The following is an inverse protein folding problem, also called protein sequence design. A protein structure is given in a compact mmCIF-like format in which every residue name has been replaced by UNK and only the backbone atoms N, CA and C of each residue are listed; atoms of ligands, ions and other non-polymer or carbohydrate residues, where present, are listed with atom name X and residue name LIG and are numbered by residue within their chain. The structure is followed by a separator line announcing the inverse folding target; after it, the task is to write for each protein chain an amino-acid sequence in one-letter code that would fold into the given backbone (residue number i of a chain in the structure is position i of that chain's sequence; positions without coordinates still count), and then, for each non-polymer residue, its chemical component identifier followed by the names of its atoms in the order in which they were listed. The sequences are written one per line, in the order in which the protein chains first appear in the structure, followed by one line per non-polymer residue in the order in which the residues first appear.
data_IF_516474826314
#
_entry.id   IF_516474826314
#
_cell.length_a   1.000
_cell.length_b   1.000
_cell.length_c   1.000
_cell.angle_alpha   90.00
_cell.angle_beta   90.00
_cell.angle_gamma   90.00
#
_symmetry.space_group_name_H-M   'P 1'
#
loop_
_entity.id
_entity.type
_entity.pdbx_description
1 polymer ?
#
# COMPACT_ATOMS: atom_id res chain seq x y z
N UNK A 1 10.95 4.50 4.47
CA UNK A 1 10.06 3.07 3.42
C UNK A 1 9.11 4.53 2.52
N UNK A 2 9.15 5.69 2.70
CA UNK A 2 8.33 6.79 1.25
C UNK A 2 8.64 6.53 -0.03
N UNK A 3 9.96 6.23 -0.14
CA UNK A 3 10.28 5.84 -1.73
C UNK A 3 9.39 4.98 -2.69
N UNK A 4 9.62 3.72 -1.08
CA UNK A 4 9.00 2.54 -1.16
C UNK A 4 7.57 1.97 -1.26
N UNK A 5 7.22 3.48 -0.44
CA UNK A 5 5.95 2.64 -1.10
C UNK A 5 5.19 3.55 -2.06
N UNK A 6 5.57 4.73 -2.67
CA UNK A 6 5.55 5.14 -3.90
C UNK A 6 5.64 3.99 -5.31
N UNK A 7 6.86 3.41 -5.30
CA UNK A 7 7.10 2.41 -6.06
C UNK A 7 6.03 1.00 -6.20
N UNK A 8 6.12 0.91 -4.41
CA UNK A 8 4.85 -0.55 -4.76
C UNK A 8 3.44 -0.07 -4.80
N UNK A 9 3.36 1.36 -4.76
CA UNK A 9 1.79 2.12 -5.49
C UNK A 9 1.76 1.82 -7.22
N UNK A 10 3.17 2.26 -7.33
CA UNK A 10 3.19 2.63 -9.22
C UNK A 10 2.95 1.06 -9.71
N UNK A 11 3.97 -0.09 -8.97
CA UNK A 11 3.70 -1.32 -9.54
C UNK A 11 2.39 -2.40 -9.45
N UNK A 12 1.73 -1.60 -8.49
CA UNK A 12 0.37 -2.16 -8.04
C UNK A 12 -0.66 -1.64 -9.34
N UNK A 13 -0.24 -0.42 -9.86
CA UNK A 13 -1.31 0.04 -10.56
C UNK A 13 -0.73 0.28 -12.15
N UNK A 14 -0.32 -1.27 -12.03
CA UNK A 14 0.17 -1.36 -13.85
C UNK A 14 1.23 -0.08 -14.18
N UNK A 15 2.00 0.49 -13.91
CA UNK A 15 2.72 0.60 -14.60
C UNK A 15 4.14 0.17 -14.38
N UNK A 16 4.74 0.17 -15.91
CA UNK A 16 5.79 -0.39 -16.79
C UNK A 16 6.62 0.78 -17.00
N UNK A 17 8.04 0.76 -16.86
CA UNK A 17 9.19 1.39 -17.19
C UNK A 17 8.78 0.96 -18.46
N UNK A 18 9.83 1.78 -19.35
CA UNK A 18 10.15 1.47 -20.90
C UNK A 18 11.21 1.01 -20.85
N UNK A 19 11.82 0.06 -19.89
CA UNK A 19 12.67 -0.68 -19.86
C UNK A 19 12.97 -1.75 -18.65
N UNK A 20 12.80 -3.27 -18.92
CA UNK A 20 12.99 -4.07 -18.04
C UNK A 20 13.85 -4.07 -16.93
N UNK A 21 15.23 -3.70 -16.96
CA UNK A 21 16.15 -3.48 -15.83
C UNK A 21 16.22 -2.20 -15.13
N UNK A 22 15.12 -1.66 -15.23
CA UNK A 22 14.99 0.10 -14.77
C UNK A 22 13.99 -0.49 -13.19
N UNK A 23 12.91 -1.37 -13.15
CA UNK A 23 12.46 -1.61 -11.74
C UNK A 23 13.50 -2.08 -11.07
N UNK A 24 14.12 -3.99 -11.37
CA UNK A 24 15.20 -4.00 -10.64
C UNK A 24 16.55 -3.49 -10.22
N UNK A 25 16.86 -2.39 -10.90
CA UNK A 25 17.84 -1.33 -10.58
C UNK A 25 17.50 -0.48 -9.36
N UNK A 26 16.51 -0.31 -9.96
CA UNK A 26 15.47 1.03 -8.98
C UNK A 26 15.78 0.44 -7.68
N UNK A 27 14.44 -0.76 -7.50
CA UNK A 27 14.49 -1.42 -6.09
C UNK A 27 16.13 -1.90 -5.44
N UNK A 28 17.05 -2.31 -5.90
CA UNK A 28 18.40 -2.17 -5.62
C UNK A 28 18.42 -0.70 -4.45
N UNK A 29 18.38 0.11 -5.21
CA UNK A 29 18.81 1.85 -4.82
C UNK A 29 18.22 1.97 -3.79
N UNK A 30 17.16 1.44 -3.85
CA UNK A 30 15.62 1.81 -2.60
C UNK A 30 16.54 1.03 -1.66
N UNK A 31 17.14 0.29 -1.66
CA UNK A 31 17.06 -0.89 -0.76
C UNK A 31 18.43 0.19 0.25
N UNK A 32 19.54 0.02 -1.03
CA UNK A 32 20.65 0.58 -0.45
C UNK A 32 20.50 1.79 0.03
N UNK A 33 19.70 3.03 -0.41
CA UNK A 33 19.36 4.60 -0.13
C UNK A 33 18.81 4.06 1.63
N UNK A 34 17.76 3.10 1.92
CA UNK A 34 17.23 2.87 3.10
C UNK A 34 18.08 2.78 4.42
N UNK A 35 19.48 1.92 3.83
CA UNK A 35 20.26 1.10 4.31
C UNK A 35 21.33 2.13 4.92
N UNK A 36 21.47 3.15 3.93
CA UNK A 36 22.62 4.57 3.99
C UNK A 36 21.45 5.51 4.82
N UNK A 37 20.71 5.66 4.92
CA UNK A 37 19.87 6.61 5.78
C UNK A 37 19.28 6.54 7.17
N UNK A 38 19.40 4.53 6.98
CA UNK A 38 19.51 4.73 8.83
C UNK A 38 20.56 4.52 9.46
N UNK A 39 21.20 3.81 8.65
CA UNK A 39 23.25 4.34 9.20
C UNK A 39 23.49 5.56 9.90
N UNK A 40 23.00 6.51 8.83
CA UNK A 40 23.46 8.03 9.16
C UNK A 40 22.65 8.84 10.08
N UNK A 41 21.44 8.15 10.32
CA UNK A 41 20.66 8.51 11.30
C UNK A 41 20.62 7.69 12.85
N UNK A 42 22.00 7.07 12.90
CA UNK A 42 22.49 6.40 13.93
C UNK A 42 22.02 5.19 14.47
N UNK A 43 21.10 4.58 13.50
CA UNK A 43 20.54 3.23 13.44
C UNK A 43 21.42 1.92 14.05
N UNK A 44 20.91 1.12 14.72
CA UNK A 44 21.97 0.04 15.30
C UNK A 44 22.14 -0.91 14.10
N UNK A 45 23.12 -2.14 13.75
CA UNK A 45 23.26 -2.92 12.56
C UNK A 45 21.79 -3.41 12.16
N UNK A 46 21.24 -3.89 13.71
CA UNK A 46 19.89 -4.76 13.82
C UNK A 46 18.80 -4.35 13.13
N UNK A 47 18.39 -2.97 13.65
CA UNK A 47 17.27 -1.96 12.84
C UNK A 47 17.27 -2.33 11.27
N UNK A 48 19.00 -1.77 10.85
CA UNK A 48 19.15 -1.28 9.74
C UNK A 48 18.49 -2.91 8.89
N UNK A 49 19.19 -3.69 9.55
CA UNK A 49 18.94 -5.44 9.38
C UNK A 49 17.68 -5.54 8.95
N UNK A 50 16.44 -5.66 9.87
CA UNK A 50 15.59 -5.87 10.24
C UNK A 50 14.08 -5.42 8.93
N UNK A 51 14.85 -3.44 9.22
CA UNK A 51 13.60 -3.22 8.46
C UNK A 51 13.84 -3.25 7.12
N UNK A 52 14.99 -3.30 6.61
CA UNK A 52 16.03 -3.66 4.93
C UNK A 52 15.40 -4.86 4.61
N UNK A 53 15.38 -6.02 5.87
CA UNK A 53 14.90 -7.15 5.27
C UNK A 53 13.71 -7.49 4.80
N UNK A 54 12.60 -6.32 5.89
CA UNK A 54 11.12 -6.19 5.24
C UNK A 54 11.32 -5.53 4.07
N UNK A 55 11.67 -4.20 3.92
CA UNK A 55 11.71 -3.83 2.87
C UNK A 55 12.13 -4.68 0.94
N UNK A 56 12.37 -5.55 1.38
CA UNK A 56 13.18 -6.45 0.16
C UNK A 56 11.94 -7.42 0.05
N UNK A 57 11.46 -8.09 0.98
CA UNK A 57 10.58 -9.02 1.48
C UNK A 57 8.86 -8.40 0.68
N UNK A 58 8.88 -7.08 1.10
CA UNK A 58 7.91 -6.19 0.18
C UNK A 58 8.19 -5.79 -1.37
N UNK A 59 9.19 -5.76 -1.71
CA UNK A 59 9.22 -5.49 -3.04
C UNK A 59 9.67 -6.45 -4.09
N UNK A 60 9.84 -7.94 -3.14
CA UNK A 60 9.65 -8.81 -3.92
C UNK A 60 8.56 -9.51 -3.96
N UNK A 61 7.73 -9.39 -3.34
CA UNK A 61 5.97 -9.99 -3.16
C UNK A 61 5.42 -9.22 -4.41
N UNK A 62 5.45 -7.70 -3.92
CA UNK A 62 4.60 -7.06 -5.38
C UNK A 62 5.20 -7.32 -6.68
N UNK A 63 6.33 -6.96 -6.78
CA UNK A 63 7.09 -6.95 -8.37
C UNK A 63 6.62 -8.45 -8.62
N UNK A 64 7.06 -9.44 -8.40
CA UNK A 64 6.40 -11.15 -8.40
C UNK A 64 5.04 -10.96 -8.83
N UNK A 65 3.56 -10.39 -8.38
CA UNK A 65 2.97 -10.16 -8.18
C UNK A 65 2.06 -9.19 -9.93
N UNK A 66 3.13 -8.14 -10.02
CA UNK A 66 2.99 -7.13 -10.96
C UNK A 66 3.74 -7.19 -12.07
N UNK A 67 4.58 -7.49 -11.74
CA UNK A 67 5.44 -7.80 -13.36
C UNK A 67 5.24 -9.00 -14.15
N UNK A 68 5.63 -8.56 -15.31
CA UNK A 68 5.41 -9.58 -16.56
C UNK A 68 6.29 -9.86 -17.66
N UNK A 69 6.71 -10.87 -18.06
CA UNK A 69 7.80 -11.03 -19.18
C UNK A 69 9.04 -10.99 -18.45
N UNK A 70 9.76 -10.59 -19.52
CA UNK A 70 11.04 -10.21 -19.21
C UNK A 70 11.24 -9.31 -17.76
N UNK A 71 10.66 -8.71 -17.79
CA UNK A 71 10.87 -7.86 -16.09
C UNK A 71 10.50 -9.00 -14.96
N UNK A 72 9.94 -9.43 -14.98
CA UNK A 72 9.51 -10.48 -13.57
C UNK A 72 10.58 -11.57 -13.85
N UNK A 73 10.88 -12.40 -14.99
CA UNK A 73 12.07 -13.19 -15.46
C UNK A 73 13.81 -12.70 -14.15
N UNK A 74 13.51 -11.42 -14.53
CA UNK A 74 14.80 -10.46 -14.16
C UNK A 74 14.89 -10.71 -12.49
N UNK A 75 13.41 -10.12 -12.11
CA UNK A 75 13.69 -10.59 -10.57
C UNK A 75 13.47 -11.74 -10.20
N UNK A 76 12.84 -13.00 -10.71
CA UNK A 76 12.88 -14.16 -10.37
C UNK A 76 14.83 -14.60 -10.49
N UNK A 77 14.68 -14.24 -11.42
CA UNK A 77 16.53 -15.03 -11.29
C UNK A 77 17.06 -14.07 -10.14
N UNK A 78 17.19 -13.02 -9.36
CA UNK A 78 17.70 -12.34 -8.65
C UNK A 78 17.04 -11.73 -8.05
N UNK A 79 16.08 -12.37 -6.91
CA UNK A 79 14.93 -11.39 -5.78
C UNK A 79 16.06 -10.56 -4.82
N UNK A 80 15.66 -9.19 -4.59
CA UNK A 80 16.25 -8.83 -3.50
C UNK A 80 16.57 -9.47 -2.31
N UNK A 81 16.05 -10.30 -1.80
CA UNK A 81 16.42 -10.78 -0.65
C UNK A 81 17.34 -11.46 -0.85
N UNK A 82 17.44 -12.11 -1.84
CA UNK A 82 18.66 -12.93 -2.46
C UNK A 82 19.89 -12.32 -2.35
N UNK A 83 19.76 -11.28 -3.58
CA UNK A 83 20.76 -10.38 -3.31
C UNK A 83 21.56 -9.76 -2.08
N UNK A 84 20.88 -9.12 -1.18
CA UNK A 84 20.95 -8.89 0.00
C UNK A 84 21.24 -9.84 1.09
N UNK A 85 20.19 -10.44 1.11
CA UNK A 85 20.48 -11.58 2.60
C UNK A 85 20.57 -13.35 2.30
N UNK A 86 21.15 -13.28 0.90
CA UNK A 86 20.97 -14.51 0.49
C UNK A 86 20.03 -15.46 0.99
N UNK A 87 18.87 -14.92 1.23
CA UNK A 87 17.53 -15.84 1.44
C UNK A 87 16.44 -16.37 0.41
N UNK A 88 16.07 -17.40 0.07
CA UNK A 88 14.99 -17.41 -0.78
C UNK A 88 13.60 -17.46 -0.04
N UNK A 89 13.03 -17.23 1.18
CA UNK A 89 12.00 -17.50 1.83
C UNK A 89 11.71 -16.44 2.72
N UNK A 90 12.07 -14.99 2.55
CA UNK A 90 11.51 -13.98 2.85
C UNK A 90 10.71 -13.84 3.49
N UNK A 91 9.48 -13.53 2.64
CA UNK A 91 8.14 -14.49 3.07
C UNK A 91 7.47 -14.65 4.52
N UNK A 92 8.37 -16.14 4.33
CA UNK A 92 7.92 -16.86 5.46
C UNK A 92 8.84 -16.25 6.66
N UNK A 93 9.84 -16.24 6.27
CA UNK A 93 10.84 -15.61 7.90
C UNK A 93 10.33 -14.56 8.26
N UNK A 94 9.74 -13.23 7.29
CA UNK A 94 9.28 -12.21 7.83
C UNK A 94 8.35 -11.95 8.35
N UNK A 95 7.10 -13.20 8.42
CA UNK A 95 6.06 -13.75 9.10
C UNK A 95 6.63 -13.94 10.24
N UNK A 96 7.52 -14.73 10.41
CA UNK A 96 7.78 -15.82 11.77
C UNK A 96 8.50 -14.32 12.81
N UNK A 97 9.64 -13.38 11.94
CA UNK A 97 10.05 -12.00 13.06
C UNK A 97 8.38 -11.16 13.56
N UNK A 98 7.87 -11.07 12.42
CA UNK A 98 6.37 -10.13 12.79
C UNK A 98 6.16 -11.43 14.47
N UNK A 99 5.63 -11.98 14.02
CA UNK A 99 5.36 -13.25 14.91
C UNK A 99 5.93 -13.32 16.00
N UNK A 100 7.40 -12.89 16.33
CA UNK A 100 8.22 -12.88 17.08
C UNK A 100 8.08 -12.02 17.90
N UNK A 101 8.26 -10.84 16.85
CA UNK A 101 8.08 -9.38 17.71
C UNK A 101 6.83 -8.90 18.56
N UNK A 102 5.59 -9.67 17.65
CA UNK A 102 4.35 -9.63 18.74
C UNK A 102 4.25 -10.01 19.50
N UNK A 103 5.01 -11.44 20.01
CA UNK A 103 4.91 -12.05 21.20
C UNK A 103 6.15 -11.76 22.19
N UNK A 104 7.12 -10.78 22.01
CA UNK A 104 7.97 -10.42 22.66
C UNK A 104 7.44 -9.22 23.45
N UNK A 105 6.30 -8.71 23.34
CA UNK A 105 5.73 -7.62 24.07
C UNK A 105 6.68 -5.96 24.02
N UNK A 106 8.06 -6.63 24.29
CA UNK A 106 9.55 -5.55 24.11
C UNK A 106 9.48 -4.92 22.56
N UNK A 107 8.99 -4.00 22.48
CA UNK A 107 9.48 -3.67 21.00
C UNK A 107 9.98 -2.28 20.66
N UNK A 108 11.45 -2.63 19.52
CA UNK A 108 11.93 -1.60 19.07
C UNK A 108 10.54 -0.91 18.31
N UNK A 109 10.21 0.46 18.59
CA UNK A 109 9.05 0.58 17.62
C UNK A 109 9.43 0.84 16.51
N UNK A 110 10.86 1.31 15.94
CA UNK A 110 11.17 1.47 14.81
C UNK A 110 10.94 0.39 13.78
N UNK A 111 11.54 -1.21 14.22
CA UNK A 111 10.62 -2.09 13.39
C UNK A 111 9.51 -2.19 13.57
N UNK A 112 8.68 -2.29 14.50
CA UNK A 112 7.29 -2.69 14.63
C UNK A 112 6.50 -1.60 13.80
N UNK A 113 6.94 -0.41 13.69
CA UNK A 113 6.71 0.78 12.27
C UNK A 113 7.11 -0.02 10.78
N UNK A 114 8.10 -0.06 10.82
CA UNK A 114 8.45 -0.95 9.62
C UNK A 114 7.81 -1.79 9.12
N UNK A 115 7.46 -2.72 9.92
CA UNK A 115 6.40 -4.07 9.75
C UNK A 115 5.13 -3.60 9.48
N UNK A 116 4.28 -2.81 10.30
CA UNK A 116 3.62 -2.26 10.20
C UNK A 116 3.07 -1.95 8.59
N UNK A 117 4.35 -0.81 8.28
CA UNK A 117 3.91 0.01 7.08
C UNK A 117 4.30 -1.18 6.02
N UNK A 118 4.92 -2.26 6.01
CA UNK A 118 5.44 -3.37 4.84
C UNK A 118 4.02 -3.82 4.94
N UNK A 119 3.37 -4.11 6.04
CA UNK A 119 2.09 -5.11 5.72
C UNK A 119 0.69 -4.38 4.80
N UNK A 120 0.80 -2.82 5.82
CA UNK A 120 -0.17 -1.77 4.96
C UNK A 120 0.34 -1.74 3.66
N UNK A 121 1.06 -2.03 3.01
CA UNK A 121 1.66 -1.52 1.50
C UNK A 121 1.50 -2.88 0.73
N UNK A 122 0.72 -3.75 1.39
CA UNK A 122 0.70 -4.98 0.68
C UNK A 122 1.05 -6.15 0.85
N UNK A 123 2.38 -6.59 1.83
CA UNK A 123 2.92 -7.66 2.04
C UNK A 123 1.60 -8.64 2.91
N UNK A 124 1.92 -9.94 2.26
CA UNK A 124 1.12 -10.97 3.14
C UNK A 124 2.02 -11.92 3.31
N UNK A 125 2.93 -12.61 2.72
CA UNK A 125 3.60 -13.53 2.78
C UNK A 125 3.05 -15.02 3.31
N UNK A 126 2.99 -15.55 4.29
CA UNK A 126 2.15 -16.98 4.32
C UNK A 126 0.84 -16.41 4.90
N UNK A 127 0.70 -15.10 5.22
CA UNK A 127 -0.93 -14.94 5.46
C UNK A 127 -1.92 -14.70 4.32
N UNK A 128 -1.65 -14.98 2.88
CA UNK A 128 -2.40 -15.26 1.93
C UNK A 128 -3.52 -15.88 2.72
N UNK A 129 -2.65 -17.18 2.85
CA UNK A 129 -3.57 -18.34 3.33
C UNK A 129 -4.75 -18.42 4.85
N UNK A 130 -4.11 -17.34 5.40
CA UNK A 130 -4.71 -16.87 7.00
C UNK A 130 -4.80 -14.74 7.04
N UNK A 131 -6.00 -14.73 6.89
CA UNK A 131 -6.18 -13.62 6.95
C UNK A 131 -6.43 -12.55 8.20
N UNK A 132 -7.20 -13.79 9.20
CA UNK A 132 -7.32 -13.68 10.59
C UNK A 132 -5.92 -13.43 11.22
N UNK A 133 -4.42 -14.40 11.14
CA UNK A 133 -3.64 -14.11 11.28
C UNK A 133 -2.84 -12.44 11.08
N UNK A 134 -3.01 -12.77 9.72
CA UNK A 134 -2.39 -10.87 9.44
C UNK A 134 -3.59 -10.02 9.81
N UNK A 135 -4.62 -9.70 9.95
CA UNK A 135 -5.18 -9.09 11.20
C UNK A 135 -4.62 -8.77 12.50
N UNK A 136 -4.45 -10.20 13.33
CA UNK A 136 -3.82 -10.09 14.75
C UNK A 136 -2.76 -9.60 14.62
N UNK A 137 -1.95 -9.28 13.84
CA UNK A 137 -0.13 -9.30 13.63
C UNK A 137 -0.92 -7.85 13.52
N UNK A 138 -0.84 -7.17 12.80
CA UNK A 138 -1.26 -5.90 12.58
C UNK A 138 -2.21 -4.71 13.63
N UNK A 139 -2.90 -5.72 14.29
CA UNK A 139 -3.48 -4.92 15.26
C UNK A 139 -2.62 -5.13 16.33
N UNK A 140 -1.27 -6.23 16.81
CA UNK A 140 -0.33 -6.40 17.79
C UNK A 140 0.25 -5.23 17.44
N UNK A 141 0.89 -4.83 16.04
CA UNK A 141 1.47 -3.81 15.37
C UNK A 141 1.29 -2.43 15.63
N UNK A 142 0.16 -2.41 15.82
CA UNK A 142 -0.90 -0.83 16.09
C UNK A 142 -0.64 -0.76 17.33
N UNK A 143 -1.20 -1.60 18.14
CA UNK A 143 -1.02 -1.46 19.46
C UNK A 143 0.65 -0.57 19.98
N UNK A 144 1.80 -1.75 19.50
CA UNK A 144 3.29 -1.76 19.96
C UNK A 144 3.83 0.25 19.47
N UNK A 145 3.06 0.70 18.46
CA UNK A 145 3.39 2.04 18.37
C UNK A 145 2.54 2.92 18.59
N UNK A 146 1.32 2.55 18.46
CA UNK A 146 0.43 3.54 19.59
C UNK A 146 1.17 3.86 21.52
N UNK A 147 1.33 2.30 21.34
CA UNK A 147 1.76 2.53 23.15
C UNK A 147 3.02 3.57 23.33
N UNK A 148 4.04 3.65 22.40
CA UNK A 148 4.95 4.15 22.23
C UNK A 148 5.46 6.05 22.15
N UNK A 149 4.12 6.26 21.10
CA UNK A 149 3.53 7.52 20.83
C UNK A 149 2.83 8.05 22.33
N UNK A 150 2.32 7.51 23.20
CA UNK A 150 1.68 7.53 24.21
C UNK A 150 2.61 8.11 25.08
N UNK A 151 4.09 7.08 25.37
CA UNK A 151 5.18 7.15 26.30
C UNK A 151 6.16 8.52 25.98
N UNK A 152 6.46 8.90 24.53
CA UNK A 152 7.26 9.81 24.21
C UNK A 152 6.73 11.61 24.63
N UNK A 153 5.17 11.38 24.89
CA UNK A 153 4.78 12.45 25.19
C UNK A 153 5.15 13.33 26.61
N UNK A 154 5.46 12.42 27.22
CA UNK A 154 6.16 12.79 29.01
C UNK A 154 7.16 13.24 28.91
N UNK A 155 7.82 13.56 28.21
CA UNK A 155 9.18 13.76 28.30
C UNK A 155 10.15 14.96 27.79
N UNK A 156 9.65 15.45 26.73
CA UNK A 156 9.84 16.63 26.53
C UNK A 156 8.92 17.84 25.14
N UNK A 157 8.30 18.59 26.06
CA UNK A 157 7.63 19.51 25.13
C UNK A 157 7.82 20.00 24.09
N UNK A 158 8.74 20.04 23.09
CA UNK A 158 8.75 19.55 21.60
C UNK A 158 8.80 19.14 20.68
N UNK A 159 7.72 18.14 20.21
CA UNK A 159 7.56 17.57 18.78
C UNK A 159 6.54 17.87 18.13
N UNK A 160 6.97 18.61 16.85
CA UNK A 160 6.01 18.56 16.34
C UNK A 160 4.64 17.88 15.81
N UNK A 161 4.07 17.74 16.02
CA UNK A 161 3.06 16.76 16.16
C UNK A 161 2.05 17.45 14.58
N UNK A 162 2.57 16.57 13.60
CA UNK A 162 1.84 16.43 12.54
C UNK A 162 0.91 15.98 13.02
N UNK A 163 0.00 16.86 13.03
CA UNK A 163 -1.67 16.27 13.43
C UNK A 163 -2.41 15.63 12.11
N UNK A 164 -1.74 13.69 11.86
CA UNK A 164 -2.49 13.49 10.77
C UNK A 164 -3.71 13.32 11.38
N UNK A 165 -4.98 14.41 11.23
CA UNK A 165 -6.20 14.10 10.71
C UNK A 165 -6.10 13.04 9.76
N UNK A 166 -6.22 12.03 9.86
CA UNK A 166 -7.03 10.83 8.70
C UNK A 166 -8.04 11.69 8.87
N UNK A 167 -8.28 12.04 7.64
CA UNK A 167 -9.64 12.61 6.68
C UNK A 167 -9.89 11.11 6.32
N UNK A 168 -11.24 10.84 6.34
CA UNK A 168 -11.47 9.33 6.30
C UNK A 168 -12.05 9.65 5.31
N UNK A 169 -10.89 8.91 4.14
CA UNK A 169 -11.24 8.88 2.63
C UNK A 169 -12.37 8.00 1.89
N UNK A 170 -13.29 7.65 3.02
CA UNK A 170 -14.39 6.59 3.12
C UNK A 170 -15.42 7.65 3.04
N UNK A 171 -15.41 9.49 3.26
CA UNK A 171 -16.72 10.28 3.00
C UNK A 171 -17.10 10.77 1.93
N UNK A 172 -16.24 10.60 1.19
CA UNK A 172 -16.71 11.44 -0.54
C UNK A 172 -16.57 10.49 -1.60
N UNK A 173 -16.61 9.32 -1.59
CA UNK A 173 -17.20 8.10 -2.00
C UNK A 173 -18.44 7.34 -1.80
N UNK A 174 -19.14 7.02 -0.77
CA UNK A 174 -20.18 6.61 -0.54
C UNK A 174 -21.69 7.34 -1.23
N UNK A 175 -21.30 7.31 -2.35
CA UNK A 175 -22.80 7.44 -3.50
C UNK A 175 -23.16 6.29 -3.26
N UNK A 176 -24.20 6.28 -2.63
CA UNK A 176 -24.91 4.61 -2.40
C UNK A 176 -25.16 4.30 -3.93
N UNK A 177 -24.97 3.21 -4.70
CA UNK A 177 -25.47 2.96 -5.97
C UNK A 177 -26.95 3.18 -6.13
N UNK A 178 -27.73 3.19 -5.01
CA UNK A 178 -29.23 3.25 -5.08
C UNK A 178 -29.54 4.85 -5.76
N UNK A 179 -28.34 5.77 -4.92
CA UNK A 179 -28.95 7.57 -5.67
C UNK A 179 -28.40 7.45 -7.32
N UNK A 180 -27.13 6.78 -7.43
CA UNK A 180 -27.16 6.72 -8.85
C UNK A 180 -28.08 6.57 -9.78
N UNK A 181 -28.69 5.20 -9.31
CA UNK A 181 -29.92 4.55 -10.26
C UNK A 181 -31.17 5.40 -10.23
N UNK A 182 -31.86 5.99 -9.07
CA UNK A 182 -32.32 6.84 -9.06
C UNK A 182 -32.08 8.08 -9.63
N UNK A 183 -31.20 8.71 -9.56
CA UNK A 183 -30.56 10.38 -10.52
C UNK A 183 -30.33 9.54 -12.23
N UNK A 184 -30.33 8.44 -12.62
CA UNK A 184 -30.14 8.04 -14.13
C UNK A 184 -31.92 7.71 -14.38
N UNK A 185 -32.30 7.26 -13.21
CA UNK A 185 -33.96 6.98 -13.79
C UNK A 185 -34.54 7.75 -13.95
N UNK A 186 -34.67 9.71 -13.12
CA UNK A 186 -34.88 10.51 -13.55
C UNK A 186 -34.54 11.16 -14.70
N UNK A 187 -33.56 11.41 -15.15
CA UNK A 187 -32.98 11.72 -16.48
C UNK A 187 -33.66 11.49 -17.70
N UNK A 188 -33.95 9.75 -17.64
CA UNK A 188 -34.75 9.14 -18.57
C UNK A 188 -35.82 8.89 -18.88
N UNK A 189 -36.42 9.63 -17.38
CA UNK A 189 -37.45 10.16 -17.63
C UNK A 189 -38.26 11.86 -18.33
N UNK A 190 -37.12 12.65 -17.76
CA UNK A 190 -37.23 13.85 -18.36
C UNK A 190 -36.72 14.03 -19.87
N UNK A 191 -36.02 12.85 -20.65
CA UNK A 191 -35.33 12.72 -21.89
C UNK A 191 -36.40 12.33 -22.74
N UNK A 192 -37.79 11.04 -22.04
CA UNK A 192 -38.89 10.33 -22.89
C UNK A 192 -39.77 11.48 -22.70
N UNK A 193 -40.12 12.46 -21.74
CA UNK A 193 -40.87 13.45 -21.73
C UNK A 193 -40.46 14.37 -22.97
N UNK A 194 -39.42 14.58 -23.00
CA UNK A 194 -38.83 15.79 -23.92
C UNK A 194 -38.82 15.61 -25.45
N UNK A 195 -38.55 14.71 -25.25
CA UNK A 195 -38.58 13.84 -26.82
C UNK A 195 -39.85 13.56 -27.24
N UNK A 196 -40.92 12.70 -26.56
CA UNK A 196 -41.84 13.30 -26.77
C UNK A 196 -42.98 14.02 -27.32
N UNK A 197 -42.49 15.47 -26.36
CA UNK A 197 -42.87 16.91 -26.23
C UNK A 197 -42.10 17.60 -28.04
N UNK A 198 -41.14 16.96 -28.51
CA UNK A 198 -40.70 17.70 -29.57
C UNK A 198 -41.04 16.69 -30.73
N UNK A 199 -41.29 15.39 -30.73
CA UNK A 199 -42.26 14.99 -31.56
C UNK A 199 -43.44 15.82 -31.88
N UNK A 200 -44.28 16.16 -30.82
CA UNK A 200 -45.44 16.09 -30.80
C UNK A 200 -45.31 18.32 -31.61
N UNK A 201 -44.69 18.63 -31.37
CA UNK A 201 -44.49 20.07 -32.39
C UNK A 201 -43.84 19.83 -33.69
N UNK A 202 -43.43 18.65 -33.96
CA UNK A 202 -42.67 18.54 -35.34
C UNK A 202 -44.02 17.79 -36.32
N UNK A 203 -44.98 17.23 -35.93
CA UNK A 203 -46.27 16.86 -35.95
C UNK A 203 -46.82 17.87 -36.17
N UNK A 204 -47.35 18.31 -35.34
CA UNK A 204 -47.93 19.99 -36.00
C UNK A 204 -47.83 20.88 -37.04
N UNK A 205 -45.86 21.25 -36.95
CA UNK A 205 -45.38 21.74 -38.42
C UNK A 205 -46.06 21.25 -39.18
N UNK A 206 -45.90 19.62 -39.46
CA UNK A 206 -45.83 18.83 -41.01
C UNK A 206 -47.28 18.69 -41.45
N UNK A 207 -48.49 19.12 -40.36
CA UNK A 207 -49.37 19.31 -41.06
C UNK A 207 -50.35 20.13 -41.34
N UNK A 208 -49.34 21.64 -40.93
CA UNK A 208 -49.81 23.02 -41.51
C UNK A 208 -49.22 23.61 -42.55
N UNK A 209 -48.65 22.75 -43.29
CA UNK A 209 -47.54 22.71 -45.33
C UNK A 209 -48.84 22.03 -45.88
#
# INVERSE_FOLDING_TARGET
LRDTALTVSALSAGFSPEHASTWYEYGKTLVENLRKNLASSGRSAEEIEEISYAQCALLDEVALQNLQGSDREVWEMNPMQVHFFQSYNAGDVLCDKIEKLCKAGSANSLIAEAYLSVINLGFKGRYILDEMALQNSQNSLKKMVAGLSSNAVTQDGQIFYVDRKSMPLKSLLTISPIWVFNCCSVIAVVAYFAFGYYLDTLAEQTQAL
#
